data_IF_798241311435
#
_entry.id   IF_798241311435
#
_cell.length_a   1.000
_cell.length_b   1.000
_cell.length_c   1.000
_cell.angle_alpha   90.00
_cell.angle_beta   90.00
_cell.angle_gamma   90.00
#
_symmetry.space_group_name_H-M   'P 1'
#
loop_
_entity.id
_entity.type
_entity.pdbx_description
1 polymer ?
#
# COMPACT_ATOMS: atom_id res chain seq x y z
N UNK A 1 9.76 -5.25 -7.09
CA UNK A 1 11.27 -5.12 -5.67
C UNK A 1 10.70 -6.66 -5.08
N UNK A 2 12.07 -6.68 -4.56
CA UNK A 2 12.11 -8.23 -3.41
C UNK A 2 11.48 -8.13 -1.94
N UNK A 3 10.45 -7.28 -1.69
CA UNK A 3 10.46 -7.30 -0.52
C UNK A 3 9.25 -8.53 -0.38
N UNK A 4 9.50 -9.63 0.33
CA UNK A 4 8.53 -10.68 0.88
C UNK A 4 7.82 -10.73 2.02
N UNK A 5 7.39 -9.58 2.33
CA UNK A 5 6.60 -9.31 3.56
C UNK A 5 5.42 -10.15 3.70
N UNK A 6 4.60 -10.65 4.60
CA UNK A 6 3.83 -11.01 5.00
C UNK A 6 2.51 -9.97 5.22
N UNK A 7 1.74 -10.07 5.17
CA UNK A 7 0.36 -9.58 4.67
C UNK A 7 -0.97 -10.16 5.51
N UNK A 8 -1.51 -9.52 6.74
CA UNK A 8 -2.43 -10.47 6.85
C UNK A 8 -4.20 -9.10 6.56
N UNK A 9 -5.07 -9.72 6.66
CA UNK A 9 -6.31 -8.43 6.65
C UNK A 9 -6.50 -8.52 8.32
N UNK A 10 -6.36 -7.18 8.64
CA UNK A 10 -6.47 -6.77 9.75
C UNK A 10 -7.11 -5.14 9.85
N UNK A 11 -7.98 -4.85 10.99
CA UNK A 11 -8.92 -3.79 11.06
C UNK A 11 -9.36 -3.21 9.74
N UNK A 12 -8.62 -2.08 9.08
CA UNK A 12 -8.43 -0.98 8.15
C UNK A 12 -8.36 -1.70 6.62
N UNK A 13 -7.53 -2.85 6.44
CA UNK A 13 -6.82 -3.32 5.66
C UNK A 13 -6.09 -4.55 5.77
N UNK A 14 -5.61 -4.56 4.75
CA UNK A 14 -3.74 -5.50 4.84
C UNK A 14 -2.91 -4.84 5.49
N UNK A 15 -2.27 -5.58 6.57
CA UNK A 15 -1.11 -4.94 7.59
C UNK A 15 -0.08 -6.29 7.65
N UNK A 16 1.33 -5.94 7.66
CA UNK A 16 2.37 -6.53 8.26
C UNK A 16 3.12 -5.92 9.30
N UNK A 17 3.05 -7.05 9.92
CA UNK A 17 4.16 -6.65 11.51
C UNK A 17 5.58 -6.76 11.08
N UNK A 18 6.12 -7.43 10.03
CA UNK A 18 7.29 -7.30 9.71
C UNK A 18 7.61 -5.89 8.95
N UNK A 19 6.88 -5.46 8.22
CA UNK A 19 7.03 -3.91 7.56
C UNK A 19 7.06 -3.26 8.62
N UNK A 20 6.45 -3.06 9.74
CA UNK A 20 6.07 -2.49 10.60
C UNK A 20 7.08 -2.20 11.51
N UNK A 21 7.73 -3.50 12.01
CA UNK A 21 9.08 -3.43 12.79
C UNK A 21 10.41 -3.21 11.69
N UNK A 22 10.24 -3.62 10.58
CA UNK A 22 10.90 -2.61 9.63
C UNK A 22 11.16 -0.89 9.72
N UNK A 23 10.04 -0.30 9.39
CA UNK A 23 9.94 0.63 9.65
C UNK A 23 10.39 1.25 11.15
N UNK A 24 10.31 0.26 11.89
CA UNK A 24 10.86 0.83 13.49
C UNK A 24 12.49 0.95 13.58
N UNK A 25 12.87 0.36 12.57
CA UNK A 25 14.30 -0.24 12.64
C UNK A 25 14.90 1.01 12.32
N UNK A 26 14.65 1.60 10.78
CA UNK A 26 14.71 2.35 9.78
C UNK A 26 14.75 3.82 10.94
N UNK A 27 13.76 3.86 11.56
CA UNK A 27 13.65 5.17 12.52
C UNK A 27 14.49 5.51 13.66
N UNK A 28 15.05 3.95 14.37
CA UNK A 28 16.01 3.73 14.97
C UNK A 28 17.60 4.27 14.90
N UNK A 29 17.48 3.80 13.48
CA UNK A 29 18.71 4.10 12.82
C UNK A 29 18.98 5.40 12.11
N UNK A 30 17.60 6.11 12.58
CA UNK A 30 17.57 7.73 11.94
C UNK A 30 17.51 7.75 10.66
N UNK A 31 17.32 6.87 9.85
CA UNK A 31 17.17 6.89 8.39
C UNK A 31 15.53 7.69 8.05
N UNK A 32 14.60 7.34 8.49
CA UNK A 32 13.04 8.02 8.92
C UNK A 32 13.10 8.74 9.94
N UNK A 33 12.24 9.22 10.08
CA UNK A 33 11.40 10.06 11.48
C UNK A 33 10.20 10.50 11.40
N UNK A 34 9.29 10.72 12.59
CA UNK A 34 7.74 10.79 12.31
C UNK A 34 7.96 12.78 12.55
N UNK A 35 6.96 13.25 11.37
CA UNK A 35 6.34 14.54 11.72
C UNK A 35 5.50 14.63 12.47
N UNK A 36 5.40 15.02 13.50
CA UNK A 36 3.80 15.77 13.73
C UNK A 36 2.43 16.41 12.88
N UNK A 37 1.28 15.74 12.37
CA UNK A 37 0.39 16.48 12.04
C UNK A 37 -0.42 17.39 12.79
N UNK A 38 -1.28 18.13 12.61
CA UNK A 38 -2.53 18.87 13.04
C UNK A 38 -2.92 17.25 13.50
N UNK A 39 -4.14 18.12 14.21
CA UNK A 39 -5.01 16.70 14.34
C UNK A 39 -6.07 16.97 13.25
N UNK A 40 -6.76 16.07 12.83
CA UNK A 40 -7.07 14.80 13.20
C UNK A 40 -5.86 13.43 12.86
N UNK A 41 -5.06 14.17 12.17
CA UNK A 41 -4.14 13.00 11.36
C UNK A 41 -3.37 13.01 11.98
N UNK A 42 -2.67 11.37 12.16
CA UNK A 42 -1.68 10.71 12.57
C UNK A 42 -0.33 11.64 12.40
N UNK A 43 1.09 11.13 12.69
CA UNK A 43 2.25 11.33 12.32
C UNK A 43 2.67 10.95 11.20
N UNK A 44 3.24 11.69 10.14
CA UNK A 44 3.79 11.27 8.74
C UNK A 44 5.08 10.44 9.11
N UNK A 45 5.46 10.15 8.17
CA UNK A 45 6.99 9.57 8.08
C UNK A 45 7.53 10.50 7.05
N UNK A 46 8.61 11.10 6.80
CA UNK A 46 9.96 11.93 6.83
C UNK A 46 11.09 11.24 6.75
N UNK A 47 11.76 11.21 5.51
CA UNK A 47 13.10 10.55 5.08
C UNK A 47 14.27 11.89 6.08
N UNK A 48 14.61 11.30 7.02
CA UNK A 48 15.88 12.28 7.40
C UNK A 48 17.18 12.58 6.37
N UNK A 49 18.09 13.57 6.68
CA UNK A 49 19.53 13.81 5.99
C UNK A 49 20.35 12.24 5.96
N UNK A 50 20.17 11.78 7.05
CA UNK A 50 20.91 10.92 7.14
C UNK A 50 20.22 9.51 5.90
N UNK A 51 19.06 9.82 5.94
CA UNK A 51 17.91 8.62 4.73
C UNK A 51 18.50 8.82 3.79
N UNK A 52 18.46 9.93 2.93
CA UNK A 52 18.94 11.17 2.05
C UNK A 52 20.17 10.77 1.55
N UNK A 53 21.23 10.86 2.48
CA UNK A 53 22.79 10.86 2.07
C UNK A 53 22.52 9.09 2.10
N UNK A 54 21.92 7.96 2.42
CA UNK A 54 21.89 6.48 2.28
C UNK A 54 21.42 6.62 0.71
N UNK A 55 20.40 6.87 0.27
CA UNK A 55 19.70 6.75 -0.67
C UNK A 55 20.79 7.40 -2.01
N UNK A 56 21.90 8.44 -1.84
CA UNK A 56 22.78 9.02 -2.89
C UNK A 56 24.05 8.11 -2.72
N UNK A 57 24.13 7.00 -1.72
CA UNK A 57 25.20 6.56 -1.28
C UNK A 57 24.36 5.26 -2.77
N UNK A 58 22.97 4.87 -2.21
CA UNK A 58 22.21 3.62 -3.13
C UNK A 58 21.73 3.74 -4.42
N UNK A 59 22.90 4.65 -5.45
CA UNK A 59 21.59 5.25 -6.85
C UNK A 59 21.75 4.46 -7.99
N UNK A 60 22.48 2.74 -7.49
CA UNK A 60 22.09 1.83 -8.50
C UNK A 60 20.60 1.35 -7.94
N UNK A 61 19.82 1.11 -6.43
CA UNK A 61 18.97 0.82 -6.42
C UNK A 61 18.12 1.58 -6.42
N UNK A 62 18.61 3.19 -6.67
CA UNK A 62 17.39 4.14 -6.53
C UNK A 62 16.89 4.12 -8.55
N UNK A 63 17.68 4.13 -8.93
CA UNK A 63 17.60 4.14 -10.36
C UNK A 63 17.08 2.82 -11.11
N UNK A 64 16.92 1.91 -10.08
CA UNK A 64 16.78 0.23 -10.67
C UNK A 64 14.94 0.07 -10.18
N UNK A 65 14.63 1.14 -9.17
CA UNK A 65 13.20 0.90 -8.49
C UNK A 65 12.20 2.41 -8.28
N UNK A 66 13.17 3.45 -8.60
CA UNK A 66 12.72 4.76 -8.40
C UNK A 66 11.41 5.24 -9.33
N UNK A 67 11.28 4.91 -10.86
CA UNK A 67 10.41 5.24 -11.53
C UNK A 67 9.31 4.34 -10.81
N UNK A 68 9.14 3.27 -10.45
CA UNK A 68 8.14 2.15 -10.05
C UNK A 68 7.29 2.59 -8.33
N UNK A 69 8.70 3.27 -7.88
CA UNK A 69 8.10 3.86 -6.60
C UNK A 69 6.98 5.47 -7.04
N UNK A 70 7.98 6.17 -7.99
CA UNK A 70 7.42 7.54 -8.31
C UNK A 70 6.09 6.63 -8.95
N UNK A 71 5.63 6.02 -9.66
CA UNK A 71 4.62 5.73 -10.17
C UNK A 71 3.14 5.47 -9.44
N UNK A 72 3.80 4.38 -8.65
CA UNK A 72 3.43 4.14 -7.25
C UNK A 72 2.61 5.12 -6.19
N UNK A 73 3.59 6.22 -6.27
CA UNK A 73 3.41 7.04 -5.15
C UNK A 73 2.42 8.22 -6.12
N UNK A 74 2.52 8.35 -7.76
CA UNK A 74 1.36 9.02 -8.13
C UNK A 74 0.50 8.74 -8.22
N UNK A 75 -0.01 7.16 -8.81
CA UNK A 75 -1.38 6.59 -8.32
C UNK A 75 -2.00 6.82 -7.37
N UNK A 76 -1.54 6.87 -6.23
CA UNK A 76 -2.02 6.80 -4.82
C UNK A 76 -2.54 7.86 -4.02
N UNK A 77 -1.06 9.17 -4.31
CA UNK A 77 -1.32 10.05 -3.43
C UNK A 77 -2.19 11.14 -3.67
N UNK A 78 -3.07 11.50 -4.40
CA UNK A 78 -4.25 11.88 -4.53
C UNK A 78 -5.33 11.39 -3.91
N UNK A 79 -5.44 10.19 -3.25
CA UNK A 79 -6.53 9.01 -2.91
C UNK A 79 -6.13 9.53 -1.33
N UNK A 80 -7.87 9.47 -1.02
CA UNK A 80 -8.27 9.74 0.54
C UNK A 80 -8.19 8.35 1.32
N UNK A 81 -8.28 8.41 2.61
CA UNK A 81 -7.95 6.95 3.37
C UNK A 81 -9.33 6.04 3.21
N UNK A 82 -10.27 6.48 2.91
CA UNK A 82 -11.79 5.49 2.27
C UNK A 82 -11.07 4.96 0.90
N UNK A 83 -10.42 5.61 0.14
CA UNK A 83 -10.06 5.10 -1.23
C UNK A 83 -9.10 3.85 -1.08
N UNK A 84 -7.90 4.45 -0.37
CA UNK A 84 -7.14 3.57 -0.03
C UNK A 84 -7.17 2.01 0.82
N UNK A 85 -8.66 2.60 1.46
CA UNK A 85 -8.94 1.24 2.82
C UNK A 85 -9.62 0.10 1.47
N UNK A 86 -10.36 0.76 0.46
CA UNK A 86 -11.08 -0.17 -0.48
C UNK A 86 -10.39 -0.54 -1.22
N UNK A 87 -9.14 -0.03 -2.26
CA UNK A 87 -8.22 -0.72 -2.81
C UNK A 87 -7.40 -1.61 -2.18
N UNK A 88 -7.26 -1.88 -0.76
CA UNK A 88 -6.13 -1.98 -0.33
C UNK A 88 -7.00 -3.59 -0.21
N UNK A 89 -8.14 -3.29 0.44
CA UNK A 89 -9.16 -4.78 0.41
C UNK A 89 -9.11 -5.60 -1.07
N UNK A 90 -9.35 -4.77 -1.84
CA UNK A 90 -9.80 -5.44 -3.35
C UNK A 90 -8.17 -6.15 -3.76
N UNK A 91 -7.14 -5.35 -3.58
CA UNK A 91 -6.07 -6.42 -3.38
C UNK A 91 -5.76 -7.61 -2.83
N UNK A 92 -5.93 -7.52 -1.88
CA UNK A 92 -6.27 -8.51 -0.97
C UNK A 92 -6.86 -9.78 -1.34
N UNK A 93 -8.32 -9.81 -1.85
CA UNK A 93 -8.95 -10.65 -2.13
C UNK A 93 -8.74 -11.06 -3.74
N UNK A 94 -8.29 -10.12 -5.16
CA UNK A 94 -6.96 -10.29 -5.58
C UNK A 94 -6.04 -11.38 -5.74
N UNK A 95 -5.41 -11.09 -4.84
CA UNK A 95 -4.38 -12.16 -4.25
C UNK A 95 -4.45 -13.41 -3.43
N UNK A 96 -5.39 -13.68 -3.18
CA UNK A 96 -5.96 -14.82 -2.37
C UNK A 96 -6.96 -15.46 -3.01
N UNK A 97 -7.45 -15.01 -3.82
CA UNK A 97 -9.13 -15.49 -4.87
C UNK A 97 -8.97 -15.05 -5.87
N UNK A 98 -7.51 -15.08 -6.65
CA UNK A 98 -7.58 -14.98 -8.02
C UNK A 98 -8.75 -15.84 -8.89
N UNK A 99 -9.02 -16.49 -8.61
CA UNK A 99 -9.88 -17.81 -9.40
C UNK A 99 -11.09 -17.11 -9.73
N UNK A 100 -11.19 -16.32 -8.47
CA UNK A 100 -12.77 -15.59 -8.37
C UNK A 100 -13.29 -14.62 -9.28
N UNK A 101 -14.60 -14.63 -9.78
CA UNK A 101 -14.47 -13.82 -10.92
C UNK A 101 -14.76 -12.21 -9.80
N UNK A 102 -14.83 -11.37 -10.17
CA UNK A 102 -15.28 -9.64 -10.12
C UNK A 102 -15.94 -9.41 -9.69
N UNK A 103 -16.96 -10.09 -9.30
CA UNK A 103 -18.30 -9.96 -8.65
C UNK A 103 -18.10 -10.82 -7.36
N UNK A 104 -17.45 -12.31 -7.46
CA UNK A 104 -17.53 -12.52 -6.31
C UNK A 104 -16.94 -12.26 -5.20
N UNK A 105 -15.37 -11.07 -5.65
CA UNK A 105 -14.16 -10.50 -5.21
C UNK A 105 -14.64 -9.13 -4.45
N UNK A 106 -15.95 -8.99 -5.15
CA UNK A 106 -16.26 -7.74 -4.66
C UNK A 106 -17.37 -7.90 -3.65
N UNK A 107 -18.29 -8.71 -3.74
CA UNK A 107 -19.38 -9.59 -2.15
C UNK A 107 -18.41 -9.94 -1.03
N UNK A 108 -16.67 -10.66 -1.26
CA UNK A 108 -16.60 -10.83 -0.52
C UNK A 108 -15.51 -9.54 0.74
N UNK A 109 -15.18 -8.58 -0.87
CA UNK A 109 -14.52 -6.99 0.03
C UNK A 109 -16.04 -6.76 0.63
N UNK A 110 -16.93 -6.53 0.38
CA UNK A 110 -18.25 -6.35 1.48
C UNK A 110 -18.80 -6.67 2.44
N UNK A 111 -18.18 -8.48 2.34
CA UNK A 111 -18.40 -9.17 3.83
C UNK A 111 -17.67 -8.74 5.10
N UNK A 112 -16.49 -8.41 4.30
CA UNK A 112 -15.56 -7.58 5.34
C UNK A 112 -15.43 -5.79 5.54
N UNK A 113 -16.21 -5.35 4.69
CA UNK A 113 -16.22 -3.98 4.82
C UNK A 113 -17.83 -3.46 4.33
N UNK A 114 -18.81 -4.19 5.20
CA UNK A 114 -20.23 -3.50 5.17
C UNK A 114 -20.58 -2.16 4.38
N UNK A 115 -19.94 -1.55 5.21
CA UNK A 115 -19.81 -0.05 4.36
C UNK A 115 -19.33 0.59 2.97
N UNK A 116 -18.96 -0.19 2.64
CA UNK A 116 -18.92 -0.33 0.74
C UNK A 116 -19.87 -0.56 -0.01
N UNK A 117 -19.86 0.46 -0.95
CA UNK A 117 -20.98 0.13 -1.99
C UNK A 117 -20.96 -0.88 -2.89
N UNK A 118 -21.87 -1.88 -3.48
CA UNK A 118 -21.50 -2.81 -4.13
C UNK A 118 -21.08 -2.27 -5.48
N UNK A 119 -21.29 -1.37 -6.32
CA UNK A 119 -20.50 -0.38 -7.24
C UNK A 119 -19.13 -0.23 -7.11
N UNK A 120 -19.39 0.26 -5.80
CA UNK A 120 -17.58 0.53 -5.51
C UNK A 120 -16.75 -0.75 -4.90
N UNK A 121 -17.46 -1.50 -4.74
CA UNK A 121 -16.41 -2.73 -4.77
C UNK A 121 -15.83 -3.33 -5.96
N UNK A 122 -16.92 -3.63 -6.91
CA UNK A 122 -16.48 -4.11 -8.20
C UNK A 122 -15.49 -2.87 -8.74
N UNK A 123 -15.57 -1.87 -8.53
CA UNK A 123 -14.96 -0.61 -9.34
C UNK A 123 -13.34 -1.06 -8.81
N UNK A 124 -13.31 -0.96 -7.74
CA UNK A 124 -11.48 -1.34 -7.20
C UNK A 124 -11.20 -2.59 -7.11
N UNK A 125 -12.03 -3.63 -7.78
CA UNK A 125 -11.45 -4.92 -7.43
C UNK A 125 -11.26 -5.11 -9.79
N UNK A 126 -11.91 -4.24 -10.08
CA UNK A 126 -11.64 -4.16 -11.93
C UNK A 126 -10.36 -3.62 -12.18
N UNK A 127 -9.90 -2.17 -11.24
CA UNK A 127 -8.99 -1.51 -11.48
C UNK A 127 -7.56 -2.11 -10.28
N UNK A 128 -8.08 -3.06 -9.51
CA UNK A 128 -6.81 -3.86 -9.28
C UNK A 128 -6.41 -5.11 -10.08
N UNK A 129 -7.17 -5.33 -10.74
CA UNK A 129 -6.91 -6.39 -11.78
C UNK A 129 -5.96 -6.15 -13.37
N UNK A 130 -6.48 -4.77 -13.31
CA UNK A 130 -5.87 -3.73 -14.34
C UNK A 130 -4.68 -3.29 -14.07
N UNK A 131 -4.29 -3.72 -12.94
CA UNK A 131 -3.05 -2.95 -12.56
C UNK A 131 -2.04 -4.40 -12.35
N UNK A 132 -2.88 -5.56 -11.76
CA UNK A 132 -1.64 -6.96 -11.64
C UNK A 132 -2.40 -7.56 -12.44
N UNK A 133 -2.59 -7.18 -13.52
CA UNK A 133 -2.51 -7.81 -15.25
C UNK A 133 -1.23 -7.82 -15.63
N UNK A 134 -0.60 -9.12 -15.94
CA UNK A 134 0.79 -9.15 -16.70
C UNK A 134 0.70 -7.92 -17.97
N UNK A 135 1.78 -7.38 -18.12
CA UNK A 135 1.84 -6.39 -19.55
C UNK A 135 2.15 -7.52 -20.67
N UNK A 136 1.59 -6.86 -21.31
CA UNK A 136 1.64 -8.02 -23.04
C UNK A 136 2.72 -7.76 -23.55
#
# INVERSE_FOLDING_TARGET
MPFAFDFILYKHGPFSFELRDELASMQSDRLIEREPRRLPYGPQLQVTDRGRALEHRMQKTMARYGEDLDWVASWLGGRGVTDLERLATAMWMTRHHDDASVPARAERLIAKKPHIELSDAIDAVEEIDALVAPTA
#
